data_IF_859485680944
#
_entry.id   IF_859485680944
#
_cell.length_a   1.000
_cell.length_b   1.000
_cell.length_c   1.000
_cell.angle_alpha   90.00
_cell.angle_beta   90.00
_cell.angle_gamma   90.00
#
_symmetry.space_group_name_H-M   'P 1'
#
loop_
_entity.id
_entity.type
_entity.pdbx_description
1 polymer ?
#
# COMPACT_ATOMS: atom_id res chain seq x y z
N UNK A 1 43.46 -0.29 -13.46
CA UNK A 1 41.88 -0.72 -13.63
C UNK A 1 40.81 -0.34 -12.34
N UNK A 2 40.05 0.50 -12.65
CA UNK A 2 38.99 1.35 -11.57
C UNK A 2 37.89 0.12 -12.17
N UNK A 3 37.99 -0.66 -10.72
CA UNK A 3 36.04 -1.18 -10.68
C UNK A 3 35.60 -0.49 -10.41
N UNK A 4 34.73 -0.34 -11.28
CA UNK A 4 33.15 0.33 -11.53
C UNK A 4 32.58 -0.93 -9.85
N UNK A 5 32.49 0.52 -8.93
CA UNK A 5 30.93 -0.26 -8.66
C UNK A 5 29.80 -0.56 -9.12
N UNK A 6 29.34 -1.43 -9.50
CA UNK A 6 27.94 -1.93 -10.31
C UNK A 6 27.04 -1.33 -9.30
N UNK A 7 26.15 0.09 -9.69
CA UNK A 7 25.22 0.58 -8.68
C UNK A 7 24.33 -0.63 -8.66
N UNK A 8 24.27 -1.37 -7.40
CA UNK A 8 23.05 -2.56 -7.59
C UNK A 8 21.84 -1.66 -8.28
N UNK A 9 21.59 -2.51 -9.13
CA UNK A 9 20.01 -1.87 -10.21
C UNK A 9 18.39 -2.09 -9.27
N UNK A 10 18.70 -2.76 -7.77
CA UNK A 10 17.90 -2.33 -6.79
C UNK A 10 17.34 -0.87 -6.75
N UNK A 11 18.87 0.18 -6.19
CA UNK A 11 18.57 1.12 -6.40
C UNK A 11 17.82 2.07 -7.14
N UNK A 12 18.27 2.02 -8.45
CA UNK A 12 17.39 2.69 -10.02
C UNK A 12 16.00 2.44 -9.95
N UNK A 13 15.50 1.06 -9.53
CA UNK A 13 13.98 0.89 -9.75
C UNK A 13 13.03 1.71 -8.29
N UNK A 14 14.33 1.57 -7.55
CA UNK A 14 13.97 2.35 -5.97
C UNK A 14 13.52 4.22 -6.53
N UNK A 15 14.89 4.71 -7.27
CA UNK A 15 14.53 5.81 -7.50
C UNK A 15 13.36 6.70 -8.14
N UNK A 16 12.58 5.59 -9.41
CA UNK A 16 12.22 5.68 -10.02
C UNK A 16 10.54 5.48 -9.59
N UNK A 17 10.57 4.59 -8.56
CA UNK A 17 9.06 4.48 -7.30
C UNK A 17 9.10 5.92 -6.86
N UNK A 18 10.24 6.28 -6.72
CA UNK A 18 10.15 7.52 -5.63
C UNK A 18 9.67 8.74 -6.15
N UNK A 19 9.85 9.04 -7.38
CA UNK A 19 9.84 9.99 -8.13
C UNK A 19 8.47 9.49 -9.08
N UNK A 20 7.91 8.80 -9.19
CA UNK A 20 6.42 8.13 -9.41
C UNK A 20 5.77 8.42 -8.47
N UNK A 21 6.36 8.14 -7.09
CA UNK A 21 4.87 8.69 -5.95
C UNK A 21 5.15 10.41 -5.62
N UNK A 22 6.50 11.07 -5.53
CA UNK A 22 6.28 12.39 -5.96
C UNK A 22 5.19 13.23 -6.82
N UNK A 23 5.16 12.44 -7.98
CA UNK A 23 4.13 12.96 -9.40
C UNK A 23 2.88 12.37 -8.65
N UNK A 24 2.89 11.34 -8.38
CA UNK A 24 0.95 11.03 -8.07
C UNK A 24 0.92 11.90 -6.27
N UNK A 25 1.24 11.90 -5.95
CA UNK A 25 1.26 13.34 -4.47
C UNK A 25 1.22 14.55 -5.61
N UNK A 26 1.93 14.87 -6.45
CA UNK A 26 1.55 16.41 -6.96
C UNK A 26 0.18 16.33 -7.89
N UNK A 27 -0.24 15.27 -8.29
CA UNK A 27 -1.42 15.09 -9.05
C UNK A 27 -2.63 15.02 -8.02
N UNK A 28 -2.31 14.23 -6.79
CA UNK A 28 -3.44 14.74 -5.61
C UNK A 28 -3.56 16.14 -4.99
N UNK A 29 -2.76 16.53 -4.75
CA UNK A 29 -2.16 18.42 -4.75
C UNK A 29 -3.01 18.81 -5.81
N UNK A 30 -2.52 19.03 -6.62
CA UNK A 30 -3.14 19.74 -8.21
C UNK A 30 -4.81 19.83 -8.35
N UNK A 31 -5.35 18.13 -7.81
CA UNK A 31 -6.67 18.31 -7.72
C UNK A 31 -7.32 18.86 -6.47
N UNK A 32 -6.76 18.56 -5.39
CA UNK A 32 -7.36 19.58 -4.36
C UNK A 32 -7.09 21.19 -4.25
N UNK A 33 -6.17 21.53 -5.24
CA UNK A 33 -6.17 23.23 -5.55
C UNK A 33 -6.99 23.41 -6.66
N UNK A 34 -7.09 22.56 -7.98
CA UNK A 34 -7.78 22.94 -8.94
C UNK A 34 -8.82 22.68 -9.01
N UNK A 35 -9.15 21.38 -8.73
CA UNK A 35 -10.94 21.20 -8.95
C UNK A 35 -11.84 21.02 -7.63
N UNK A 36 -12.70 22.41 -7.99
CA UNK A 36 -13.95 22.62 -7.12
C UNK A 36 -14.32 21.17 -7.22
N UNK A 37 -15.30 21.07 -5.72
CA UNK A 37 -15.82 19.35 -5.13
C UNK A 37 -16.92 19.57 -6.23
N UNK A 38 -17.56 20.44 -6.34
CA UNK A 38 -18.93 20.53 -7.11
C UNK A 38 -18.88 20.00 -8.89
N UNK A 39 -17.76 20.30 -9.48
CA UNK A 39 -17.59 19.39 -10.85
C UNK A 39 -16.66 18.03 -11.23
N UNK A 40 -16.25 17.86 -9.65
CA UNK A 40 -15.74 16.09 -9.60
C UNK A 40 -17.24 15.53 -9.59
N UNK A 41 -18.10 15.50 -8.67
CA UNK A 41 -19.18 14.68 -7.93
C UNK A 41 -19.78 13.61 -9.43
N UNK A 42 -19.84 14.21 -10.92
CA UNK A 42 -20.67 13.56 -11.55
C UNK A 42 -19.71 12.49 -12.78
N UNK A 43 -18.70 12.81 -12.85
CA UNK A 43 -18.16 12.00 -13.91
C UNK A 43 -18.35 10.80 -14.05
N UNK A 44 -18.73 10.30 -12.55
CA UNK A 44 -18.95 8.53 -12.98
C UNK A 44 -20.12 7.57 -12.06
N UNK A 45 -20.50 8.14 -10.75
CA UNK A 45 -21.48 8.25 -10.05
C UNK A 45 -21.93 9.12 -9.24
N UNK A 46 -23.28 9.99 -9.76
CA UNK A 46 -23.54 11.24 -8.63
C UNK A 46 -23.26 11.11 -7.15
N UNK A 47 -22.67 11.94 -7.01
CA UNK A 47 -22.18 12.59 -5.45
C UNK A 47 -20.43 11.25 -5.32
N UNK A 48 -20.13 10.60 -6.19
CA UNK A 48 -18.97 9.91 -5.51
C UNK A 48 -17.61 10.58 -6.27
N UNK A 49 -16.78 10.81 -4.76
CA UNK A 49 -15.73 11.13 -4.88
C UNK A 49 -14.64 9.95 -5.39
N UNK A 50 -15.04 9.25 -6.60
CA UNK A 50 -14.16 7.83 -6.69
C UNK A 50 -13.20 8.43 -7.23
N UNK A 51 -12.80 9.34 -8.49
CA UNK A 51 -11.20 9.46 -9.08
C UNK A 51 -10.75 9.87 -8.05
N UNK A 52 -11.12 10.59 -7.13
CA UNK A 52 -9.99 11.38 -6.22
C UNK A 52 -9.81 10.02 -4.68
N UNK A 53 -11.00 8.70 -4.75
CA UNK A 53 -10.56 8.10 -3.52
C UNK A 53 -9.70 7.33 -4.28
N UNK A 54 -9.57 7.07 -5.44
CA UNK A 54 -8.76 6.20 -6.44
C UNK A 54 -7.32 6.81 -6.60
N UNK A 55 -7.21 7.88 -6.75
CA UNK A 55 -5.82 9.01 -6.89
C UNK A 55 -5.30 8.46 -5.57
N UNK A 56 -5.62 9.72 -4.50
CA UNK A 56 -5.36 9.29 -3.19
C UNK A 56 -5.01 7.89 -2.65
N UNK A 57 -5.92 6.68 -2.80
CA UNK A 57 -5.76 5.40 -2.51
C UNK A 57 -4.12 4.94 -3.04
N UNK A 58 -4.50 5.50 -4.29
CA UNK A 58 -2.89 4.75 -5.35
C UNK A 58 -1.23 5.79 -4.20
N UNK A 59 -1.77 6.84 -4.22
CA UNK A 59 -0.82 8.10 -3.62
C UNK A 59 0.07 7.35 -2.18
N UNK A 60 -1.26 6.94 -1.23
CA UNK A 60 -1.07 6.02 0.03
C UNK A 60 -0.25 5.50 -0.52
N UNK A 61 -0.91 4.30 -1.39
CA UNK A 61 -0.45 2.93 -1.61
C UNK A 61 1.35 2.99 -1.88
N UNK A 62 1.50 4.18 -2.91
CA UNK A 62 2.98 4.07 -3.35
C UNK A 62 4.09 4.41 -2.17
N UNK A 63 3.38 5.47 -1.61
CA UNK A 63 3.99 5.95 -0.20
C UNK A 63 4.31 4.61 0.61
N UNK A 64 3.80 4.24 1.17
CA UNK A 64 3.04 2.93 1.99
C UNK A 64 4.61 1.56 0.89
N UNK A 65 4.21 1.85 0.25
CA UNK A 65 5.45 0.70 -0.47
C UNK A 65 6.85 1.16 -0.49
N UNK A 66 7.25 2.34 -0.59
CA UNK A 66 8.76 2.95 -0.38
C UNK A 66 8.50 2.63 1.22
N UNK A 67 7.83 3.17 1.96
CA UNK A 67 8.56 2.95 3.53
C UNK A 67 8.45 1.87 4.14
N UNK A 68 7.40 0.47 3.87
CA UNK A 68 7.53 -1.04 4.20
C UNK A 68 8.44 -1.39 3.25
N UNK A 69 9.07 -0.97 1.95
CA UNK A 69 10.17 -1.51 0.99
C UNK A 69 9.26 -2.86 0.67
N UNK A 70 8.16 -3.09 0.21
CA UNK A 70 7.15 -4.12 0.12
C UNK A 70 5.85 -3.92 -0.05
N UNK A 71 5.54 -4.37 -1.46
CA UNK A 71 4.63 -3.75 -2.15
C UNK A 71 3.01 -4.50 -1.59
N UNK A 72 3.26 -6.07 -1.18
CA UNK A 72 2.54 -6.73 -0.70
C UNK A 72 2.10 -6.58 0.85
N UNK A 73 3.00 -5.51 2.01
CA UNK A 73 2.38 -5.09 3.15
C UNK A 73 2.07 -3.64 2.67
N UNK A 74 2.58 -3.32 1.89
CA UNK A 74 1.65 -1.75 1.66
C UNK A 74 0.17 -1.89 0.52
N UNK A 75 -0.09 -2.90 -0.05
CA UNK A 75 -0.89 -3.13 -0.78
C UNK A 75 -2.65 -3.69 0.72
N UNK A 76 -1.97 -4.40 1.28
CA UNK A 76 -2.40 -4.69 3.19
C UNK A 76 -2.97 -3.40 3.95
N UNK A 77 -1.90 -2.91 4.00
CA UNK A 77 -2.07 -1.76 4.64
C UNK A 77 -3.13 -0.51 4.14
N UNK A 78 -2.92 -0.19 2.39
CA UNK A 78 -3.91 0.90 2.35
C UNK A 78 -4.94 0.22 2.28
N UNK A 79 -5.41 -1.59 1.78
CA UNK A 79 -7.04 -1.93 1.87
C UNK A 79 -7.29 -1.85 3.48
N UNK A 80 -6.70 -1.44 4.33
CA UNK A 80 -7.26 -1.73 5.95
C UNK A 80 -7.52 0.26 5.72
N UNK A 81 -6.45 0.64 5.15
CA UNK A 81 -6.84 2.02 5.17
C UNK A 81 -8.51 2.47 4.31
N UNK A 82 -8.13 1.83 3.49
CA UNK A 82 -9.32 2.49 2.48
C UNK A 82 -10.74 1.81 3.29
N UNK A 83 -11.01 0.62 3.81
CA UNK A 83 -11.64 -0.02 4.22
C UNK A 83 -12.10 1.34 5.74
N UNK A 84 -11.30 1.53 6.95
CA UNK A 84 -11.35 2.33 7.56
C UNK A 84 -12.20 4.44 6.80
N UNK A 85 -11.60 4.23 5.73
CA UNK A 85 -12.63 5.44 4.94
C UNK A 85 -13.76 5.47 4.75
N UNK A 86 -13.96 4.00 4.44
CA UNK A 86 -15.34 3.53 3.95
C UNK A 86 -15.97 3.86 5.23
N UNK A 87 -15.86 3.16 6.32
CA UNK A 87 -16.87 3.28 7.18
C UNK A 87 -16.36 4.56 7.79
N UNK A 88 -15.81 5.26 7.90
CA UNK A 88 -15.80 7.07 7.72
C UNK A 88 -17.02 7.58 7.58
N UNK A 89 -16.84 7.72 5.82
CA UNK A 89 -18.18 8.40 5.44
C UNK A 89 -19.20 7.30 5.50
N UNK A 90 -19.42 6.62 6.02
CA UNK A 90 -20.97 5.79 6.49
C UNK A 90 -21.47 6.18 7.91
N UNK A 91 -20.63 7.20 8.33
CA UNK A 91 -20.62 7.70 10.04
C UNK A 91 -20.38 6.38 11.24
N UNK A 92 -19.86 5.41 10.31
CA UNK A 92 -19.57 4.24 11.44
C UNK A 92 -17.93 4.23 11.86
N UNK A 93 -17.18 5.53 11.09
CA UNK A 93 -15.57 5.30 11.67
C UNK A 93 -15.33 5.57 13.25
N UNK A 94 -15.67 5.00 14.11
CA UNK A 94 -15.14 5.33 15.57
C UNK A 94 -13.76 5.17 15.34
N UNK A 95 -13.32 5.66 16.66
CA UNK A 95 -12.06 5.40 17.14
C UNK A 95 -11.78 3.64 17.37
N UNK A 96 -12.98 3.56 17.84
CA UNK A 96 -12.99 1.53 18.41
C UNK A 96 -12.81 0.76 16.91
N UNK A 97 -13.48 1.21 15.49
CA UNK A 97 -13.45 0.37 14.56
C UNK A 97 -12.32 0.73 13.70
N UNK A 98 -11.28 1.82 14.15
CA UNK A 98 -10.28 2.11 13.57
C UNK A 98 -9.33 0.93 14.59
N UNK A 99 -9.50 0.94 15.73
CA UNK A 99 -8.56 0.09 16.47
C UNK A 99 -8.83 -1.38 15.67
N UNK A 100 -10.05 -1.99 15.91
CA UNK A 100 -10.72 -3.19 15.19
C UNK A 100 -9.72 -3.42 13.87
N UNK A 101 -9.62 -2.40 12.98
CA UNK A 101 -9.51 -2.70 11.71
C UNK A 101 -7.76 -2.83 12.18
N UNK A 102 -6.93 -2.52 12.33
CA UNK A 102 -5.52 -2.42 12.99
C UNK A 102 -5.41 -3.61 13.71
N UNK A 103 -6.26 -4.10 14.41
CA UNK A 103 -6.05 -5.43 14.76
C UNK A 103 -6.42 -6.91 13.54
N UNK A 104 -7.58 -6.53 13.50
CA UNK A 104 -7.43 -7.34 11.86
C UNK A 104 -6.34 -7.67 11.10
N UNK A 105 -5.84 -6.24 10.80
CA UNK A 105 -4.63 -6.08 9.78
C UNK A 105 -3.26 -6.55 10.44
N UNK A 106 -3.01 -6.82 11.40
CA UNK A 106 -1.67 -6.52 12.35
C UNK A 106 -1.30 -8.63 12.66
N UNK A 107 -2.95 -9.00 12.73
CA UNK A 107 -3.25 -10.38 12.71
C UNK A 107 -3.04 -11.38 11.36
N UNK A 108 -3.50 -10.20 10.65
CA UNK A 108 -3.56 -11.51 9.35
C UNK A 108 -1.82 -11.21 8.64
N UNK A 109 -1.60 -9.96 9.09
CA UNK A 109 0.02 -10.26 8.95
C UNK A 109 1.04 -11.01 9.22
N UNK A 110 0.70 -11.47 10.87
CA UNK A 110 1.37 -12.40 11.95
C UNK A 110 1.04 -14.05 11.18
N UNK A 111 -0.26 -14.06 10.80
CA UNK A 111 -0.88 -15.50 10.08
C UNK A 111 0.07 -15.86 8.98
N UNK A 112 0.60 -14.64 8.39
CA UNK A 112 1.27 -15.29 7.05
C UNK A 112 2.39 -15.42 7.13
N UNK A 113 3.20 -14.23 8.28
CA UNK A 113 4.36 -14.75 8.75
C UNK A 113 4.47 -16.52 8.91
N UNK A 114 3.72 -16.39 10.54
CA UNK A 114 4.19 -18.10 10.69
C UNK A 114 3.53 -18.97 9.86
N UNK A 115 2.65 -19.27 8.68
CA UNK A 115 3.01 -20.17 7.71
C UNK A 115 4.17 -20.19 7.02
N UNK A 116 4.49 -19.17 6.73
CA UNK A 116 6.04 -19.30 5.85
C UNK A 116 7.38 -20.14 7.07
N UNK A 117 7.10 -19.51 7.91
CA UNK A 117 7.79 -20.04 8.92
C UNK A 117 7.57 -22.19 9.01
N UNK A 118 5.89 -22.20 9.36
CA UNK A 118 6.04 -23.77 9.46
C UNK A 118 6.47 -24.57 7.65
N UNK A 119 6.27 -23.96 6.72
CA UNK A 119 6.76 -24.56 5.42
C UNK A 119 8.24 -24.80 5.42
N UNK A 120 8.95 -23.50 6.19
CA UNK A 120 9.98 -23.63 5.80
C UNK A 120 11.01 -24.67 6.84
N UNK A 121 10.30 -24.72 7.90
CA UNK A 121 11.21 -25.78 9.19
C UNK A 121 10.40 -27.52 8.50
N UNK A 122 9.06 -27.33 8.00
CA UNK A 122 8.80 -28.79 7.50
C UNK A 122 9.94 -29.32 6.21
N UNK A 123 10.66 -28.21 5.34
CA UNK A 123 11.22 -28.87 3.89
C UNK A 123 12.93 -28.77 4.85
N UNK A 124 13.35 -27.77 6.01
CA UNK A 124 14.25 -27.89 6.73
C UNK A 124 14.15 -29.04 7.12
N UNK A 125 13.05 -29.99 7.79
CA UNK A 125 13.87 -31.04 8.06
C UNK A 125 13.45 -32.15 7.10
N UNK A 126 12.96 -32.09 5.66
CA UNK A 126 13.47 -32.89 4.93
C UNK A 126 14.82 -32.42 3.89
N UNK A 127 15.83 -33.47 4.78
CA UNK A 127 17.30 -32.82 4.70
C UNK A 127 17.25 -33.78 2.74
N UNK A 128 18.31 -33.24 2.17
CA UNK A 128 18.46 -33.99 0.89
C UNK A 128 18.75 -35.24 1.10
N UNK A 129 17.39 -36.15 0.20
CA UNK A 129 17.39 -37.35 -0.01
C UNK A 129 18.66 -37.34 -0.99
N UNK A 130 20.11 -38.14 -0.44
CA UNK A 130 21.27 -38.19 -1.28
C UNK A 130 21.10 -39.32 -2.14
N UNK A 131 20.36 -39.53 -3.42
CA UNK A 131 20.13 -40.26 -4.55
C UNK A 131 21.41 -40.33 -5.38
#
# INVERSE_FOLDING_TARGET
MERRKAIPERRKRYGWLALGTVAVWAGVGLMIYFVDPDNIKDLIIPGGYLLFTALFSLAVFLLLTIIFLSARRALWWTLGLLVFFYLRINGLGSFLNGVLIIGILVCGELYVRMDKMGYTLKHASVGPETK
#
